data_IF_355436133799
#
_entry.id   IF_355436133799
#
_cell.length_a   1.000
_cell.length_b   1.000
_cell.length_c   1.000
_cell.angle_alpha   90.00
_cell.angle_beta   90.00
_cell.angle_gamma   90.00
#
_symmetry.space_group_name_H-M   'P 1'
#
loop_
_entity.id
_entity.type
_entity.pdbx_description
1 polymer ?
#
# COMPACT_ATOMS: atom_id res chain seq x y z
N UNK A 1 -3.33 2.48 -19.99
CA UNK A 1 -2.57 2.25 -18.74
C UNK A 1 -1.60 2.27 -18.36
N UNK A 2 -0.64 3.34 -17.72
CA UNK A 2 1.05 2.27 -17.53
C UNK A 2 0.44 1.67 -15.79
N UNK A 3 0.49 0.39 -15.86
CA UNK A 3 0.34 -0.36 -14.84
C UNK A 3 1.32 0.39 -13.33
N UNK A 4 0.13 1.18 -12.69
CA UNK A 4 0.70 1.98 -11.21
C UNK A 4 0.50 0.34 -10.25
N UNK A 5 1.43 0.32 -9.46
CA UNK A 5 1.10 -0.69 -8.34
C UNK A 5 0.64 -0.02 -7.15
N UNK A 6 -0.44 -0.15 -6.89
CA UNK A 6 -1.42 0.13 -5.84
C UNK A 6 -1.03 -0.64 -4.77
N UNK A 7 -1.21 -0.04 -3.47
CA UNK A 7 -0.74 -0.78 -2.23
C UNK A 7 -1.80 -0.57 -0.91
N UNK A 8 -1.81 -1.26 0.12
CA UNK A 8 -3.03 -0.87 1.13
C UNK A 8 -2.64 -1.60 2.31
N UNK A 9 -2.48 -1.10 3.50
CA UNK A 9 -1.97 -1.85 4.62
C UNK A 9 -3.40 -2.85 4.77
N UNK A 10 -2.80 -4.14 5.64
CA UNK A 10 -3.95 -5.05 5.92
C UNK A 10 -3.92 -4.82 7.45
N UNK A 11 -2.67 -4.14 7.79
CA UNK A 11 -3.00 -4.13 9.47
C UNK A 11 -4.58 -3.76 9.64
N UNK A 12 -5.10 -4.21 10.85
CA UNK A 12 -6.23 -4.09 11.30
C UNK A 12 -7.44 -4.61 10.48
N UNK A 13 -7.07 -5.63 9.60
CA UNK A 13 -8.26 -6.30 8.96
C UNK A 13 -8.24 -7.35 9.62
N UNK A 14 -9.68 -8.34 9.48
CA UNK A 14 -10.04 -9.57 10.40
C UNK A 14 -8.98 -10.56 9.31
N UNK A 15 -8.59 -11.73 10.03
CA UNK A 15 -7.72 -12.48 9.60
C UNK A 15 -8.71 -13.53 8.62
N UNK A 16 -8.23 -13.78 7.58
CA UNK A 16 -9.14 -14.69 6.66
C UNK A 16 -8.52 -16.04 6.71
N UNK A 17 -8.84 -17.25 6.59
CA UNK A 17 -8.10 -18.14 5.92
C UNK A 17 -7.75 -18.45 4.56
N UNK A 18 -8.06 -17.77 3.95
CA UNK A 18 -7.65 -17.27 2.57
C UNK A 18 -8.59 -18.50 1.72
N UNK A 19 -9.40 -19.03 2.09
CA UNK A 19 -10.35 -20.64 1.84
C UNK A 19 -11.12 -20.17 0.46
N UNK A 20 -11.32 -18.82 0.24
CA UNK A 20 -11.99 -18.31 -0.47
C UNK A 20 -11.53 -17.05 -1.31
N UNK A 21 -11.86 -16.46 -2.28
CA UNK A 21 -11.39 -14.88 -2.74
C UNK A 21 -11.96 -14.04 -2.13
N UNK A 22 -11.19 -13.34 -1.48
CA UNK A 22 -11.12 -12.22 -0.62
C UNK A 22 -11.40 -10.52 -1.12
N UNK A 23 -12.25 -10.19 -1.06
CA UNK A 23 -12.51 -9.03 -2.25
C UNK A 23 -11.64 -7.50 -0.79
N UNK A 24 -10.55 -7.14 -1.61
CA UNK A 24 -9.36 -6.01 -0.69
C UNK A 24 -10.08 -4.43 -1.56
N UNK A 25 -10.83 -3.89 -1.30
CA UNK A 25 -10.92 -1.97 -1.96
C UNK A 25 -9.19 -1.44 -1.79
N UNK A 26 -8.97 -1.31 -2.83
CA UNK A 26 -7.57 -0.60 -3.19
C UNK A 26 -7.50 0.58 -3.90
N UNK A 27 -7.53 1.52 -2.74
CA UNK A 27 -7.85 2.94 -3.00
C UNK A 27 -6.69 3.81 -4.00
N UNK A 28 -7.40 4.52 -4.88
CA UNK A 28 -7.08 5.30 -6.35
C UNK A 28 -5.85 5.93 -5.73
N UNK A 29 -5.88 6.73 -4.61
CA UNK A 29 -4.77 7.44 -3.88
C UNK A 29 -3.52 6.59 -3.68
N UNK A 30 -3.28 5.49 -3.05
CA UNK A 30 -1.94 4.63 -3.05
C UNK A 30 -1.40 4.49 -4.28
N UNK A 31 -0.93 5.41 -5.07
CA UNK A 31 -0.30 5.51 -6.40
C UNK A 31 1.19 4.94 -6.26
N UNK A 32 1.95 3.95 -6.32
CA UNK A 32 3.04 3.78 -6.71
C UNK A 32 3.68 4.23 -7.55
N UNK A 33 4.51 5.50 -7.45
CA UNK A 33 4.81 6.45 -9.02
C UNK A 33 6.52 6.58 -8.27
N UNK A 34 7.20 6.76 -9.13
CA UNK A 34 8.52 7.03 -8.68
C UNK A 34 8.82 8.00 -7.79
N UNK A 35 7.82 9.39 -7.49
CA UNK A 35 8.04 10.18 -6.89
C UNK A 35 7.41 9.65 -5.74
N UNK A 36 6.19 8.70 -5.19
CA UNK A 36 5.97 7.72 -3.78
C UNK A 36 6.64 7.04 -3.42
N UNK A 37 7.73 6.00 -4.21
CA UNK A 37 8.79 6.01 -4.13
C UNK A 37 10.06 6.04 -3.33
N UNK A 38 10.34 7.75 -3.23
CA UNK A 38 11.12 8.48 -3.42
C UNK A 38 10.40 9.17 -1.41
N UNK A 39 9.77 9.41 -1.56
CA UNK A 39 9.15 9.80 -0.64
C UNK A 39 9.07 8.90 0.01
N UNK A 40 8.86 7.81 0.22
CA UNK A 40 8.65 6.49 0.92
C UNK A 40 10.44 6.11 1.68
N UNK A 41 10.83 6.46 0.86
CA UNK A 41 12.48 6.32 0.91
C UNK A 41 12.96 7.30 2.37
N UNK A 42 12.37 8.24 1.76
CA UNK A 42 12.91 9.44 2.74
C UNK A 42 12.47 9.62 3.95
N UNK A 43 11.05 8.81 3.96
CA UNK A 43 10.16 8.67 5.68
C UNK A 43 10.85 7.49 6.22
N UNK A 44 11.38 6.46 5.59
CA UNK A 44 12.28 5.88 6.08
C UNK A 44 13.78 5.86 6.88
N UNK A 45 14.53 6.48 6.03
CA UNK A 45 15.32 7.03 6.38
C UNK A 45 15.50 8.01 7.84
N UNK A 46 14.04 9.21 7.22
CA UNK A 46 13.87 9.70 8.84
C UNK A 46 13.68 9.05 9.97
N UNK A 47 13.31 7.74 9.91
CA UNK A 47 12.87 6.91 11.08
C UNK A 47 11.34 6.94 11.13
N UNK A 48 10.51 6.90 10.46
CA UNK A 48 8.94 6.72 9.84
C UNK A 48 8.14 7.76 11.08
N UNK A 49 7.91 8.95 10.99
CA UNK A 49 7.52 9.53 12.45
C UNK A 49 5.93 9.77 11.34
N UNK A 50 4.86 9.97 12.23
CA UNK A 50 3.86 10.09 11.71
C UNK A 50 3.64 11.28 12.47
#
# INVERSE_FOLDING_TARGET
MRRCAYWISLRGQPQTSNTESVTVYLPRLQLFTVNTLKTLMQQIQSGGTL
#
